data_IF_504890986751
#
_entry.id   IF_504890986751
#
_cell.length_a   1.000
_cell.length_b   1.000
_cell.length_c   1.000
_cell.angle_alpha   90.00
_cell.angle_beta   90.00
_cell.angle_gamma   90.00
#
_symmetry.space_group_name_H-M   'P 1'
#
loop_
_entity.id
_entity.type
_entity.pdbx_description
1 polymer ?
#
# COMPACT_ATOMS: atom_id res chain seq x y z
N UNK A 1 13.66 3.11 18.84
CA UNK A 1 14.76 3.49 17.57
C UNK A 1 14.56 5.04 17.51
N UNK A 2 15.39 5.96 17.05
CA UNK A 2 16.10 7.08 17.00
C UNK A 2 15.17 7.55 15.79
N UNK A 3 15.11 9.09 15.99
CA UNK A 3 13.85 10.23 15.89
C UNK A 3 15.04 9.88 14.32
N UNK A 4 15.84 10.40 14.16
CA UNK A 4 16.67 10.25 12.91
C UNK A 4 15.81 9.11 11.54
N UNK A 5 16.23 8.17 12.06
CA UNK A 5 15.50 6.90 11.39
C UNK A 5 14.17 6.39 11.19
N UNK A 6 12.93 6.82 12.37
CA UNK A 6 12.11 7.30 11.47
C UNK A 6 11.45 8.20 10.87
N UNK A 7 11.81 9.03 10.59
CA UNK A 7 11.98 10.54 9.86
C UNK A 7 12.62 10.05 8.48
N UNK A 8 13.78 9.02 8.10
CA UNK A 8 14.05 8.52 6.76
C UNK A 8 13.47 7.43 6.41
N UNK A 9 12.92 6.74 7.78
CA UNK A 9 11.78 5.54 6.79
C UNK A 9 10.00 6.15 6.28
N UNK A 10 10.14 7.04 7.09
CA UNK A 10 8.92 7.74 7.16
C UNK A 10 8.72 8.55 5.50
N UNK A 11 10.07 9.49 5.76
CA UNK A 11 10.07 10.35 4.24
C UNK A 11 10.16 9.23 2.62
N UNK A 12 10.59 7.71 2.97
CA UNK A 12 10.78 7.31 1.50
C UNK A 12 9.35 6.01 1.80
N UNK A 13 8.98 5.36 2.87
CA UNK A 13 7.42 4.90 2.60
C UNK A 13 6.40 5.89 2.35
N UNK A 14 6.33 7.05 2.58
CA UNK A 14 5.28 8.12 2.62
C UNK A 14 5.28 8.61 0.90
N UNK A 15 6.87 8.24 0.38
CA UNK A 15 6.84 8.14 -1.17
C UNK A 15 6.58 7.47 -2.13
N UNK A 16 6.66 6.20 -1.54
CA UNK A 16 6.03 5.42 -2.28
C UNK A 16 4.63 5.36 -2.48
N UNK A 17 3.97 5.63 -1.07
CA UNK A 17 2.45 5.49 -1.09
C UNK A 17 1.72 6.63 -1.99
N UNK A 18 2.88 8.07 -2.07
CA UNK A 18 2.64 9.32 -3.21
C UNK A 18 2.29 8.81 -4.57
N UNK A 19 3.75 7.99 -4.79
CA UNK A 19 3.88 7.41 -5.99
C UNK A 19 2.53 6.31 -6.89
N UNK A 20 1.87 5.70 -5.27
CA UNK A 20 0.65 4.71 -5.48
C UNK A 20 -0.61 5.95 -5.79
N UNK A 21 -0.53 6.64 -4.95
CA UNK A 21 -1.86 7.85 -5.49
C UNK A 21 -1.53 8.48 -6.81
N UNK A 22 -0.54 8.81 -7.15
CA UNK A 22 -0.40 9.58 -8.35
C UNK A 22 -0.84 8.71 -9.56
N UNK A 23 -0.19 7.17 -9.00
CA UNK A 23 -0.61 6.45 -10.70
C UNK A 23 -2.32 6.00 -10.68
N UNK A 24 -3.13 6.34 -8.99
CA UNK A 24 -4.54 6.19 -9.25
C UNK A 24 -5.27 7.23 -9.85
N UNK A 25 -4.67 8.15 -9.61
CA UNK A 25 -5.12 9.68 -9.94
C UNK A 25 -5.10 9.46 -11.53
N UNK A 26 -3.98 9.26 -11.72
CA UNK A 26 -3.81 9.57 -13.43
C UNK A 26 -4.51 8.50 -14.34
N UNK A 27 -5.19 7.19 -13.39
CA UNK A 27 -5.58 6.49 -14.06
C UNK A 27 -7.16 6.62 -14.84
N UNK A 28 -7.11 6.95 -16.15
CA UNK A 28 -8.47 6.98 -16.63
C UNK A 28 -9.66 5.78 -15.87
N UNK A 29 -10.89 6.61 -16.30
CA UNK A 29 -12.00 5.70 -15.78
C UNK A 29 -12.23 4.50 -16.82
N UNK A 30 -11.68 4.91 -17.91
CA UNK A 30 -12.12 3.25 -18.73
C UNK A 30 -11.12 2.29 -18.33
N UNK A 31 -9.96 2.70 -18.30
CA UNK A 31 -8.95 1.89 -17.79
C UNK A 31 -8.77 1.11 -16.15
N UNK A 32 -9.42 1.93 -15.74
CA UNK A 32 -9.53 1.35 -13.91
C UNK A 32 -10.52 0.44 -14.09
N UNK A 33 -11.80 0.19 -14.51
CA UNK A 33 -12.70 -0.83 -14.45
C UNK A 33 -12.74 -1.93 -15.63
N UNK A 34 -11.51 -1.68 -16.55
CA UNK A 34 -11.00 -2.44 -17.41
C UNK A 34 -10.94 -4.06 -17.16
N UNK A 35 -12.01 -4.87 -17.31
CA UNK A 35 -11.27 -6.15 -16.69
C UNK A 35 -11.03 -7.66 -17.67
N UNK A 36 -10.40 -6.88 -18.95
CA UNK A 36 -10.22 -7.53 -20.40
C UNK A 36 -8.36 -7.81 -19.80
N UNK A 37 -7.65 -7.11 -18.86
CA UNK A 37 -6.50 -6.97 -19.28
C UNK A 37 -6.16 -7.43 -17.73
N UNK A 38 -4.56 -8.25 -17.82
CA UNK A 38 -4.00 -8.47 -16.34
C UNK A 38 -2.80 -8.16 -16.17
N UNK A 39 -2.57 -7.57 -14.85
CA UNK A 39 -3.62 -7.81 -14.32
C UNK A 39 -4.66 -6.77 -14.10
N UNK A 40 -6.06 -6.81 -13.75
CA UNK A 40 -6.78 -5.54 -13.91
C UNK A 40 -6.13 -4.24 -12.78
N UNK A 41 -6.26 -2.93 -13.18
CA UNK A 41 -5.76 -1.89 -12.75
C UNK A 41 -6.41 -1.73 -11.12
N UNK A 42 -7.36 -1.83 -11.01
CA UNK A 42 -7.92 -1.62 -9.85
C UNK A 42 -7.55 -2.52 -8.79
N UNK A 43 -7.59 -3.97 -9.63
CA UNK A 43 -7.44 -4.76 -8.47
C UNK A 43 -5.64 -5.09 -7.75
N UNK A 44 -5.12 -4.60 -9.09
CA UNK A 44 -3.52 -4.71 -8.79
C UNK A 44 -3.55 -3.19 -7.45
N UNK A 45 -4.36 -1.90 -7.36
CA UNK A 45 -4.27 -0.86 -6.17
C UNK A 45 -4.77 -1.77 -5.39
N UNK A 46 -6.02 -2.36 -5.32
CA UNK A 46 -6.85 -3.05 -3.87
C UNK A 46 -5.77 -4.22 -3.24
N UNK A 47 -5.13 -4.86 -4.18
CA UNK A 47 -4.00 -5.57 -3.32
C UNK A 47 -2.61 -4.80 -3.02
N UNK A 48 -2.21 -4.01 -3.41
CA UNK A 48 -0.93 -3.20 -3.04
C UNK A 48 -1.42 -2.68 -1.25
N UNK A 49 -2.92 -2.24 -1.41
CA UNK A 49 -3.32 -1.28 -0.12
C UNK A 49 -3.71 -2.09 0.54
N UNK A 50 -4.23 -3.59 0.67
CA UNK A 50 -4.71 -4.77 1.22
C UNK A 50 -3.20 -4.83 2.06
N UNK A 51 -2.43 -5.64 1.60
CA UNK A 51 -1.38 -5.66 1.73
C UNK A 51 -0.32 -4.77 2.86
N UNK A 52 -0.51 -3.60 2.28
CA UNK A 52 0.14 -2.22 3.12
C UNK A 52 -0.34 -1.70 4.45
N UNK A 53 -1.72 -2.47 4.56
CA UNK A 53 -2.58 -2.20 5.70
C UNK A 53 -2.00 -3.54 6.77
N UNK A 54 -2.17 -4.71 5.96
CA UNK A 54 -2.35 -5.98 6.76
C UNK A 54 -0.29 -6.00 7.55
N UNK A 55 0.58 -5.76 6.70
CA UNK A 55 1.50 -5.86 7.23
C UNK A 55 1.84 -4.88 8.22
N UNK A 56 1.17 -3.41 8.66
CA UNK A 56 1.35 -2.78 9.50
C UNK A 56 0.65 -2.96 10.72
N UNK A 57 -0.53 -4.25 10.73
CA UNK A 57 -0.87 -4.92 12.09
C UNK A 57 0.21 -5.63 12.92
N UNK A 58 -0.29 -5.30 14.07
CA UNK A 58 0.86 -5.73 15.45
C UNK A 58 1.13 -7.11 15.13
N UNK A 59 -0.05 -8.13 14.68
CA UNK A 59 -0.34 -9.22 13.86
C UNK A 59 -1.36 -9.64 13.19
N UNK A 60 -1.14 -11.11 12.47
CA UNK A 60 -2.35 -10.97 11.37
C UNK A 60 -3.24 -11.66 12.05
N UNK A 61 -3.70 -12.24 13.30
CA UNK A 61 -4.86 -12.56 14.09
C UNK A 61 -5.38 -10.76 14.44
N UNK A 62 -7.03 -10.93 14.37
CA UNK A 62 -7.88 -10.01 14.27
C UNK A 62 -7.96 -8.91 13.53
N UNK A 63 -7.16 -8.75 11.92
CA UNK A 63 -6.82 -8.00 11.18
C UNK A 63 -8.20 -8.41 10.61
N UNK A 64 -8.87 -6.91 10.09
CA UNK A 64 -10.02 -6.96 9.29
C UNK A 64 -9.50 -5.27 8.91
N UNK A 65 -9.92 -5.41 7.25
CA UNK A 65 -9.64 -4.12 6.57
C UNK A 65 -10.45 -3.29 6.99
N UNK A 66 -10.73 -1.72 6.29
CA UNK A 66 -12.14 -0.88 6.57
C UNK A 66 -12.72 -1.14 5.76
N UNK A 67 -14.54 -1.26 5.77
CA UNK A 67 -15.35 -1.47 4.82
C UNK A 67 -15.15 -0.27 3.53
N UNK A 68 -15.33 -0.99 2.72
CA UNK A 68 -16.33 -1.99 2.59
C UNK A 68 -15.33 -3.25 1.98
N UNK A 69 -14.14 -2.91 2.31
CA UNK A 69 -13.03 -4.74 1.67
C UNK A 69 -13.09 -5.63 2.85
N UNK A 70 -13.14 -6.83 1.94
CA UNK A 70 -13.36 -8.29 2.83
C UNK A 70 -11.73 -8.76 2.86
N UNK A 71 -11.79 -9.76 3.40
CA UNK A 71 -10.19 -11.09 3.12
C UNK A 71 -9.99 -11.35 1.76
N UNK A 72 -10.73 -11.43 1.12
CA UNK A 72 -10.73 -11.84 0.08
C UNK A 72 -9.20 -12.16 -0.30
N UNK A 73 -8.01 -11.01 -0.39
CA UNK A 73 -6.77 -11.29 -0.79
C UNK A 73 -6.37 -12.05 0.25
N UNK A 74 -6.81 -13.00 1.49
CA UNK A 74 -6.06 -14.10 1.91
C UNK A 74 -6.67 -15.37 1.34
N UNK A 75 -7.77 -15.57 0.24
CA UNK A 75 -8.15 -16.31 0.08
C UNK A 75 -7.07 -17.74 -0.57
N UNK A 76 -6.71 -18.51 -0.06
CA UNK A 76 -5.74 -19.30 -1.00
C UNK A 76 -6.24 -19.77 -1.98
N UNK A 77 -7.60 -19.52 -2.88
CA UNK A 77 -7.74 -20.05 -4.30
C UNK A 77 -7.79 -18.51 -4.82
N UNK A 78 -7.41 -17.37 -4.50
CA UNK A 78 -6.88 -16.48 -5.13
C UNK A 78 -7.98 -15.65 -6.08
N UNK A 79 -9.44 -15.50 -5.42
CA UNK A 79 -10.41 -15.30 -5.83
C UNK A 79 -10.46 -13.52 -5.25
N UNK A 80 -10.64 -12.94 -6.49
CA UNK A 80 -10.84 -11.46 -7.41
C UNK A 80 -12.29 -11.11 -6.36
N UNK A 81 -12.02 -10.07 -5.65
CA UNK A 81 -13.22 -9.68 -5.04
C UNK A 81 -14.54 -9.41 -6.40
N UNK A 82 -16.04 -9.64 -5.77
CA UNK A 82 -17.00 -9.99 -6.85
C UNK A 82 -17.49 -8.73 -7.21
N UNK A 83 -16.85 -7.81 -7.23
CA UNK A 83 -17.09 -5.92 -7.87
C UNK A 83 -15.68 -5.59 -8.11
N UNK A 84 -15.71 -4.62 -8.91
CA UNK A 84 -14.32 -3.71 -8.84
C UNK A 84 -14.89 -2.69 -7.88
N UNK A 85 -13.83 -2.18 -7.16
CA UNK A 85 -13.74 -1.07 -6.08
C UNK A 85 -13.86 0.26 -7.38
N UNK A 86 -14.38 1.35 -6.59
CA UNK A 86 -14.48 2.35 -7.51
C UNK A 86 -12.61 2.95 -6.57
N UNK A 87 -12.64 4.17 -7.78
CA UNK A 87 -11.35 4.58 -7.37
C UNK A 87 -11.69 5.84 -6.04
N UNK A 88 -12.77 6.39 -5.21
CA UNK A 88 -13.14 6.84 -4.44
C UNK A 88 -12.99 5.87 -3.23
N UNK A 89 -13.63 4.83 -3.39
CA UNK A 89 -13.34 3.91 -2.29
C UNK A 89 -11.93 3.44 -1.93
N UNK A 90 -10.94 3.00 -2.95
CA UNK A 90 -9.68 2.75 -3.03
C UNK A 90 -8.83 4.14 -2.55
N UNK A 91 -9.12 4.89 -2.67
CA UNK A 91 -8.85 6.31 -2.04
C UNK A 91 -8.81 6.28 -0.87
N UNK A 92 -9.94 6.06 -0.19
CA UNK A 92 -10.26 6.09 1.40
C UNK A 92 -9.46 5.28 2.03
N UNK A 93 -9.59 3.84 1.11
CA UNK A 93 -8.36 2.92 1.98
C UNK A 93 -6.77 3.20 1.88
N UNK A 94 -6.22 3.83 0.46
CA UNK A 94 -5.38 4.56 0.87
C UNK A 94 -4.81 5.37 1.75
N UNK A 95 -5.41 6.33 1.92
CA UNK A 95 -5.58 7.16 3.54
C UNK A 95 -5.59 6.74 4.40
N UNK A 96 -6.47 6.01 4.92
CA UNK A 96 -6.65 4.53 5.86
C UNK A 96 -5.09 4.08 6.27
N UNK A 97 -4.49 3.66 5.24
CA UNK A 97 -2.79 2.90 5.22
C UNK A 97 -1.97 3.93 5.22
N UNK A 98 -2.09 4.70 4.71
CA UNK A 98 -0.82 6.08 5.07
C UNK A 98 -0.82 6.59 6.22
N UNK A 99 -2.02 6.86 6.98
CA UNK A 99 -2.32 7.45 8.36
C UNK A 99 -1.89 6.10 9.13
N UNK A 100 -1.93 5.03 9.14
CA UNK A 100 -1.41 3.69 10.02
C UNK A 100 -0.16 3.85 9.58
N UNK A 101 0.56 3.66 8.27
CA UNK A 101 2.13 3.73 8.34
C UNK A 101 2.97 4.70 9.13
N UNK A 102 1.98 6.04 8.90
CA UNK A 102 2.83 6.96 9.90
C UNK A 102 2.90 6.75 11.33
N UNK A 103 1.34 6.08 11.83
CA UNK A 103 1.99 6.01 12.89
C UNK A 103 2.53 4.89 13.48
N UNK A 104 2.44 3.71 13.22
CA UNK A 104 3.35 2.68 13.08
C UNK A 104 4.88 2.95 13.05
N UNK A 105 5.37 3.48 12.36
CA UNK A 105 6.76 4.52 12.16
C UNK A 105 6.69 5.17 13.55
N UNK A 106 6.13 5.99 13.67
CA UNK A 106 5.94 6.90 14.49
C UNK A 106 5.86 6.05 16.48
N UNK A 107 5.54 5.10 16.54
CA UNK A 107 5.32 4.14 17.50
C UNK A 107 6.51 3.27 17.66
N UNK A 108 7.39 3.51 16.37
CA UNK A 108 8.48 2.27 16.77
C UNK A 108 9.32 2.39 17.62
N UNK A 109 9.86 1.13 18.46
CA UNK A 109 10.59 1.29 19.44
C UNK A 109 11.77 -0.03 18.67
N UNK A 110 12.79 -0.32 19.33
CA UNK A 110 13.64 -0.69 19.54
C UNK A 110 13.43 -2.55 19.81
N UNK A 111 12.31 -2.84 21.13
CA UNK A 111 12.05 -4.05 21.42
C UNK A 111 10.66 -4.21 19.89
N UNK A 112 9.71 -3.48 19.66
CA UNK A 112 9.12 -3.58 18.49
C UNK A 112 9.54 -4.24 17.85
N UNK A 113 10.35 -3.40 17.26
CA UNK A 113 11.24 -3.79 15.85
C UNK A 113 11.80 -5.36 15.74
N UNK A 114 11.99 -5.34 16.97
CA UNK A 114 12.95 -7.14 16.89
C UNK A 114 11.50 -8.01 17.20
N UNK A 115 10.64 -8.08 17.51
CA UNK A 115 9.31 -8.64 17.88
C UNK A 115 8.89 -9.31 16.25
N UNK A 116 8.74 -11.10 16.24
CA UNK A 116 8.16 -11.61 15.26
C UNK A 116 7.04 -11.34 14.85
N UNK A 117 7.01 -11.08 13.36
CA UNK A 117 5.54 -11.85 12.61
C UNK A 117 5.74 -12.48 11.52
N UNK A 118 4.72 -13.70 12.00
CA UNK A 118 4.51 -14.27 11.33
C UNK A 118 3.42 -14.98 10.65
N UNK A 119 3.77 -15.05 9.24
CA UNK A 119 2.17 -15.31 8.58
C UNK A 119 2.43 -16.20 6.90
N UNK A 120 1.80 -17.23 7.17
CA UNK A 120 2.39 -17.89 5.41
C UNK A 120 3.96 -18.04 5.68
N UNK A 121 4.26 -17.77 4.30
CA UNK A 121 6.15 -17.81 4.37
C UNK A 121 6.52 -16.76 4.92
N UNK A 122 5.75 -15.43 5.20
CA UNK A 122 6.57 -14.80 6.16
C UNK A 122 6.65 -14.46 7.68
N UNK A 123 8.42 -14.61 7.69
CA UNK A 123 8.35 -14.70 9.09
C UNK A 123 9.62 -14.00 9.33
N UNK A 124 9.77 -12.57 9.97
CA UNK A 124 9.73 -11.55 9.72
C UNK A 124 10.39 -10.78 11.00
N UNK A 125 11.23 -9.95 11.41
CA UNK A 125 10.58 -9.00 12.31
C UNK A 125 9.75 -8.21 11.95
N UNK A 126 9.11 -7.36 12.66
CA UNK A 126 8.50 -5.92 12.70
C UNK A 126 9.13 -4.80 11.94
N UNK A 127 10.57 -4.92 11.98
CA UNK A 127 11.46 -3.61 11.69
C UNK A 127 11.65 -4.25 9.93
N UNK A 128 12.51 -5.47 9.97
CA UNK A 128 12.21 -5.71 8.41
C UNK A 128 10.64 -5.72 7.92
N UNK A 129 9.42 -6.02 8.37
CA UNK A 129 8.55 -5.84 7.77
C UNK A 129 8.28 -4.41 7.18
N UNK A 130 8.93 -3.74 7.80
CA UNK A 130 8.47 -2.07 7.09
C UNK A 130 9.14 -1.92 5.73
N UNK A 131 10.46 -2.46 5.89
CA UNK A 131 11.00 -2.58 4.94
C UNK A 131 10.42 -3.32 3.42
N UNK A 132 10.17 -4.69 3.93
CA UNK A 132 9.55 -5.34 2.99
C UNK A 132 8.20 -5.10 2.55
N UNK A 133 7.33 -4.18 3.60
CA UNK A 133 6.16 -3.72 3.13
C UNK A 133 6.62 -2.10 1.95
N UNK A 134 7.41 -1.24 2.30
CA UNK A 134 7.76 -0.54 1.40
C UNK A 134 8.21 -0.97 0.04
N UNK A 135 8.86 -1.82 -0.12
CA UNK A 135 9.57 -2.47 -1.29
C UNK A 135 8.09 -3.10 -2.44
N UNK A 136 7.15 -3.83 -1.25
CA UNK A 136 5.77 -4.57 -2.48
C UNK A 136 5.43 -3.07 -2.38
N UNK A 137 4.55 -1.68 -1.91
CA UNK A 137 4.11 -1.14 -2.23
C UNK A 137 4.99 -0.30 -3.34
N UNK A 138 6.22 0.13 -3.61
CA UNK A 138 7.23 0.30 -4.58
C UNK A 138 7.18 -0.28 -5.97
N UNK A 139 6.98 -1.75 -5.41
CA UNK A 139 7.56 -2.76 -6.74
C UNK A 139 5.74 -2.35 -7.57
N UNK A 140 4.53 -2.70 -7.03
CA UNK A 140 3.38 -2.47 -7.36
C UNK A 140 2.90 -0.89 -7.62
N UNK A 141 3.61 0.39 -7.10
CA UNK A 141 3.61 1.62 -7.97
C UNK A 141 4.29 1.55 -9.48
N UNK A 142 5.17 1.11 -9.43
CA UNK A 142 6.49 0.46 -10.65
C UNK A 142 5.03 -0.16 -11.63
N UNK A 143 4.47 -1.49 -11.40
CA UNK A 143 3.75 -1.69 -12.13
C UNK A 143 2.45 -1.09 -13.40
N UNK A 144 2.12 -0.07 -12.12
CA UNK A 144 1.05 0.76 -12.22
C UNK A 144 1.29 1.40 -13.50
N UNK A 145 2.95 2.23 -12.99
CA UNK A 145 3.00 2.95 -13.72
C UNK A 145 3.35 3.01 -15.65
N UNK A 146 3.75 1.39 -14.94
CA UNK A 146 4.12 0.52 -16.66
C UNK A 146 2.95 0.72 -17.46
N UNK A 147 1.29 -0.09 -16.58
CA UNK A 147 0.46 -0.50 -16.97
C UNK A 147 -0.04 1.60 -17.88
N UNK A 148 0.28 2.43 -17.24
CA UNK A 148 -0.40 3.56 -17.83
C UNK A 148 0.84 3.83 -18.76
N UNK A 149 2.03 3.75 -19.01
CA UNK A 149 2.99 4.21 -20.02
C UNK A 149 2.51 3.39 -21.33
N UNK A 150 2.16 2.26 -21.42
CA UNK A 150 1.29 0.81 -21.84
C UNK A 150 0.05 1.35 -23.04
N UNK A 151 -0.68 1.92 -21.85
CA UNK A 151 -2.23 2.30 -22.14
C UNK A 151 -2.31 3.49 -22.51
N UNK A 152 -1.99 4.34 -22.38
CA UNK A 152 -1.78 5.96 -22.29
C UNK A 152 -0.94 6.76 -22.67
N UNK A 153 0.34 6.48 -23.00
CA UNK A 153 1.30 7.17 -23.21
C UNK A 153 1.87 8.07 -22.36
N UNK A 154 1.47 7.99 -21.21
CA UNK A 154 1.79 9.00 -19.79
C UNK A 154 1.70 8.03 -18.68
N UNK A 155 2.44 8.55 -17.17
CA UNK A 155 2.68 7.84 -16.32
C UNK A 155 3.15 9.15 -15.26
N UNK A 156 3.13 8.80 -13.62
CA UNK A 156 3.32 10.01 -12.89
C UNK A 156 5.11 9.91 -12.92
N UNK A 157 5.54 11.15 -12.56
CA UNK A 157 6.85 11.35 -12.21
C UNK A 157 7.49 10.65 -10.81
N UNK A 158 8.82 9.96 -10.53
CA UNK A 158 9.13 9.70 -9.00
C UNK A 158 8.60 10.61 -8.03
N UNK A 159 8.61 9.98 -7.10
CA UNK A 159 8.38 10.79 -5.63
C UNK A 159 9.69 10.63 -5.07
N UNK A 160 10.89 11.58 -4.82
CA UNK A 160 11.93 11.65 -4.58
C UNK A 160 11.68 11.22 -2.86
N UNK A 161 10.53 11.84 -1.55
CA UNK A 161 10.59 12.49 -0.44
C UNK A 161 9.19 12.67 -0.66
N UNK A 162 8.69 11.57 0.23
CA UNK A 162 7.20 12.29 1.03
C UNK A 162 7.11 13.98 1.71
N UNK A 163 5.83 14.75 0.83
CA UNK A 163 5.79 15.96 1.22
C UNK A 163 5.31 15.52 2.81
N UNK A 164 5.56 16.30 4.12
CA UNK A 164 4.72 16.83 4.91
C UNK A 164 3.60 17.51 4.91
N UNK A 165 2.81 16.81 4.43
CA UNK A 165 1.54 17.44 4.89
C UNK A 165 0.69 18.34 5.68
N UNK A 166 0.73 19.46 5.74
CA UNK A 166 0.54 19.83 6.85
C UNK A 166 -0.96 19.39 7.43
N UNK A 167 -1.25 18.63 8.53
CA UNK A 167 -2.27 18.22 8.81
C UNK A 167 -3.66 19.50 8.67
N UNK A 168 -4.57 18.91 8.13
CA UNK A 168 -6.08 19.56 8.05
C UNK A 168 -6.59 19.69 9.10
N UNK A 169 -6.20 20.90 9.59
CA UNK A 169 -6.90 21.45 11.01
C UNK A 169 -8.13 21.90 10.60
#
# INVERSE_FOLDING_TARGET
>A
MDNLWKEILWRQFGAAIDMLENAMNACPGELWSDRSREPEFWYLVYHTLFWLDFYLSDSAEGFAPPAPFTLDEMDPAGLLPDRVYTKEELQTYLEHGRRKCRAAIAAMTEEKARRRFGFGRVDLCIGELLLYNLRHVQHHAGQLSLILRQTIDSAPRWVVQTKNRPGAG
#
